data_IF_148493877859
#
_entry.id   IF_148493877859
#
_cell.length_a   1.000
_cell.length_b   1.000
_cell.length_c   1.000
_cell.angle_alpha   90.00
_cell.angle_beta   90.00
_cell.angle_gamma   90.00
#
_symmetry.space_group_name_H-M   'P 1'
#
loop_
_entity.id
_entity.type
_entity.pdbx_description
1 polymer ?
#
# COMPACT_ATOMS: atom_id res chain seq x y z
N UNK A 1 -42.95 -30.46 -30.57
CA UNK A 1 -40.68 -30.79 -30.67
C UNK A 1 -39.93 -29.81 -31.41
N UNK A 2 -40.19 -29.70 -32.99
CA UNK A 2 -39.75 -28.30 -33.54
C UNK A 2 -39.59 -26.90 -33.24
N UNK A 3 -40.99 -26.76 -32.07
CA UNK A 3 -41.01 -25.22 -31.70
C UNK A 3 -39.99 -24.97 -30.65
N UNK A 4 -39.80 -26.29 -29.81
CA UNK A 4 -38.65 -26.26 -28.20
C UNK A 4 -37.19 -26.15 -28.71
N UNK A 5 -37.03 -26.29 -30.12
CA UNK A 5 -35.41 -26.59 -30.66
C UNK A 5 -35.31 -25.54 -30.99
N UNK A 6 -36.22 -24.74 -31.97
CA UNK A 6 -35.72 -23.39 -31.89
C UNK A 6 -35.50 -22.19 -30.89
N UNK A 7 -36.46 -22.61 -30.24
CA UNK A 7 -36.42 -22.00 -28.66
C UNK A 7 -35.20 -21.73 -28.27
N UNK A 8 -34.62 -23.60 -27.99
CA UNK A 8 -33.27 -23.42 -27.33
C UNK A 8 -32.43 -22.60 -28.02
N UNK A 9 -32.59 -23.12 -29.37
CA UNK A 9 -31.21 -22.83 -30.21
C UNK A 9 -31.85 -21.26 -30.25
N UNK A 10 -32.66 -19.95 -30.35
CA UNK A 10 -33.02 -18.56 -30.27
C UNK A 10 -31.72 -18.30 -28.98
N UNK A 11 -32.16 -18.71 -27.73
CA UNK A 11 -31.38 -18.74 -26.15
C UNK A 11 -29.88 -18.84 -26.22
N UNK A 12 -29.56 -20.00 -27.17
CA UNK A 12 -28.37 -20.68 -27.08
C UNK A 12 -27.47 -19.21 -27.87
N UNK A 13 -28.04 -17.99 -28.60
CA UNK A 13 -27.77 -16.98 -29.40
C UNK A 13 -27.72 -15.80 -28.67
N UNK A 14 -28.25 -15.87 -27.77
CA UNK A 14 -28.01 -14.68 -26.51
C UNK A 14 -27.19 -14.33 -25.75
N UNK A 15 -26.46 -15.74 -25.55
CA UNK A 15 -25.64 -16.02 -24.23
C UNK A 15 -23.98 -15.34 -24.22
N UNK A 16 -23.68 -14.48 -25.92
CA UNK A 16 -22.72 -14.35 -26.25
C UNK A 16 -22.16 -13.17 -26.03
N UNK A 17 -23.10 -11.94 -25.89
CA UNK A 17 -22.86 -10.25 -26.37
C UNK A 17 -22.47 -9.44 -25.32
N UNK A 18 -21.16 -9.67 -24.47
CA UNK A 18 -20.87 -8.60 -23.96
C UNK A 18 -20.34 -7.85 -24.37
N UNK A 19 -20.89 -6.30 -24.61
CA UNK A 19 -20.18 -5.27 -25.28
C UNK A 19 -19.46 -4.85 -24.60
N UNK A 20 -17.91 -4.45 -25.34
CA UNK A 20 -16.69 -3.81 -24.82
C UNK A 20 -15.51 -4.64 -25.30
N UNK A 21 -14.39 -4.36 -24.72
CA UNK A 21 -13.16 -4.96 -24.80
C UNK A 21 -12.66 -5.85 -23.76
N UNK A 22 -12.06 -7.15 -23.60
CA UNK A 22 -12.04 -7.70 -22.23
C UNK A 22 -10.72 -7.19 -21.66
N UNK A 23 -10.82 -7.15 -20.22
CA UNK A 23 -9.38 -6.52 -19.78
C UNK A 23 -8.27 -7.49 -19.88
N UNK A 24 -7.23 -7.12 -20.27
CA UNK A 24 -5.84 -7.62 -20.63
C UNK A 24 -4.91 -7.37 -19.62
N UNK A 25 -4.22 -7.40 -18.52
CA UNK A 25 -2.93 -6.97 -17.86
C UNK A 25 -1.78 -6.47 -19.04
N UNK A 26 -1.66 -4.95 -18.61
CA UNK A 26 -0.12 -5.38 -19.55
C UNK A 26 1.29 -5.88 -19.05
N UNK A 27 1.63 -6.57 -19.92
CA UNK A 27 2.74 -7.52 -19.63
C UNK A 27 4.05 -6.24 -19.77
N UNK A 28 4.37 -6.25 -18.54
CA UNK A 28 5.75 -5.34 -18.54
C UNK A 28 6.61 -5.57 -20.08
N UNK A 29 7.45 -4.87 -20.59
CA UNK A 29 8.26 -5.69 -21.88
C UNK A 29 9.15 -5.26 -21.02
N UNK A 30 10.15 -6.25 -20.27
CA UNK A 30 11.13 -6.34 -19.58
C UNK A 30 12.01 -7.81 -19.67
N UNK A 31 13.00 -7.87 -19.65
CA UNK A 31 13.95 -8.73 -20.65
C UNK A 31 13.73 -9.93 -19.11
N UNK A 32 13.61 -11.19 -19.69
CA UNK A 32 13.49 -12.42 -19.40
C UNK A 32 14.21 -13.00 -17.91
N UNK A 33 15.76 -11.85 -17.82
CA UNK A 33 16.37 -11.97 -17.30
C UNK A 33 17.54 -11.24 -16.94
N UNK A 34 18.38 -10.74 -15.54
CA UNK A 34 18.70 -9.67 -15.04
C UNK A 34 20.16 -10.34 -15.96
N UNK A 35 21.24 -9.50 -16.60
CA UNK A 35 22.41 -9.80 -17.21
C UNK A 35 23.18 -10.67 -16.34
N UNK A 36 23.27 -10.19 -14.99
CA UNK A 36 24.15 -10.74 -13.79
C UNK A 36 23.10 -11.60 -12.36
N UNK A 37 22.27 -12.01 -13.35
CA UNK A 37 21.43 -13.41 -12.50
C UNK A 37 22.20 -14.53 -12.16
N UNK A 38 22.48 -14.81 -10.94
CA UNK A 38 22.92 -16.46 -10.93
C UNK A 38 21.87 -17.26 -11.77
N UNK A 39 22.23 -18.57 -12.11
CA UNK A 39 21.42 -19.14 -12.67
C UNK A 39 20.51 -19.87 -12.04
N UNK A 40 20.89 -19.55 -10.16
CA UNK A 40 19.59 -19.87 -9.20
C UNK A 40 18.34 -19.03 -9.30
N UNK A 41 18.09 -18.20 -9.37
CA UNK A 41 17.47 -17.69 -9.41
C UNK A 41 16.13 -17.56 -9.74
N UNK A 42 15.51 -18.54 -9.88
CA UNK A 42 14.11 -18.55 -10.80
C UNK A 42 12.69 -19.18 -9.65
N UNK A 43 13.66 -18.54 -7.87
CA UNK A 43 12.29 -18.53 -7.45
C UNK A 43 11.86 -16.86 -7.00
N UNK A 44 10.32 -17.32 -6.79
CA UNK A 44 9.11 -16.35 -6.01
C UNK A 44 10.53 -15.09 -4.95
N UNK A 45 10.68 -13.96 -5.02
CA UNK A 45 11.49 -13.10 -4.12
C UNK A 45 10.53 -12.98 -2.59
N UNK A 46 10.73 -14.15 -2.09
CA UNK A 46 10.19 -13.92 -0.98
C UNK A 46 11.07 -13.15 -0.18
N UNK A 47 10.53 -11.47 0.01
CA UNK A 47 11.18 -9.77 0.25
C UNK A 47 11.47 -10.19 1.68
N UNK A 48 10.67 -10.79 2.52
CA UNK A 48 11.00 -11.42 4.28
C UNK A 48 12.74 -12.34 3.70
N UNK A 49 12.92 -12.92 2.84
CA UNK A 49 14.12 -14.02 2.83
C UNK A 49 15.40 -12.91 2.38
N UNK A 50 15.05 -12.30 1.44
CA UNK A 50 15.86 -11.05 0.90
C UNK A 50 16.58 -10.03 1.70
N UNK A 51 15.76 -9.94 3.28
CA UNK A 51 16.37 -9.11 4.04
C UNK A 51 16.91 -9.99 5.00
N UNK A 52 16.64 -11.14 5.08
CA UNK A 52 17.17 -12.12 6.21
C UNK A 52 18.54 -12.32 5.81
N UNK A 53 18.83 -12.01 4.22
CA UNK A 53 20.47 -12.59 4.12
C UNK A 53 21.29 -11.70 4.42
N UNK A 54 20.89 -10.42 4.79
CA UNK A 54 21.83 -9.84 5.40
C UNK A 54 22.12 -9.59 6.84
N UNK A 55 21.72 -10.94 7.42
CA UNK A 55 22.34 -11.74 8.69
C UNK A 55 22.71 -10.23 10.01
N UNK A 56 21.23 -9.40 10.03
CA UNK A 56 21.30 -8.19 10.76
C UNK A 56 20.02 -8.37 11.24
N UNK A 57 19.90 -8.93 12.93
CA UNK A 57 18.53 -8.62 13.59
C UNK A 57 18.24 -7.37 13.64
N UNK A 58 18.94 -6.44 14.01
CA UNK A 58 18.48 -5.18 14.26
C UNK A 58 17.77 -4.44 12.96
N UNK A 59 18.31 -4.54 12.11
CA UNK A 59 17.77 -4.43 10.48
C UNK A 59 16.42 -4.91 10.25
N UNK A 60 16.38 -6.33 10.91
CA UNK A 60 14.97 -7.40 10.66
C UNK A 60 13.62 -6.76 11.87
N UNK A 61 14.53 -6.64 13.21
CA UNK A 61 13.48 -6.09 13.90
C UNK A 61 12.68 -4.45 13.60
N UNK A 62 13.54 -3.65 12.69
CA UNK A 62 13.23 -2.39 12.53
C UNK A 62 12.52 -2.44 11.33
N UNK A 63 12.35 -3.61 10.60
CA UNK A 63 11.56 -3.65 9.64
C UNK A 63 10.33 -4.18 9.87
N UNK A 64 10.56 -5.44 10.70
CA UNK A 64 9.01 -5.71 11.64
C UNK A 64 8.31 -4.41 11.88
N UNK A 65 9.08 -3.61 12.92
CA UNK A 65 8.41 -2.08 13.38
C UNK A 65 7.65 -1.66 12.31
N UNK A 66 8.50 -1.23 11.15
CA UNK A 66 7.99 -0.64 9.96
C UNK A 66 6.99 -0.65 9.48
N UNK A 67 6.79 -2.08 9.33
CA UNK A 67 5.46 -2.91 8.53
C UNK A 67 3.99 -2.57 9.66
N UNK A 68 4.67 -2.77 10.61
CA UNK A 68 3.56 -2.94 11.81
C UNK A 68 2.89 -1.50 12.36
N UNK A 69 3.69 -0.82 12.30
CA UNK A 69 3.17 0.62 12.75
C UNK A 69 3.11 1.81 12.01
N UNK A 70 3.61 1.48 10.32
CA UNK A 70 3.47 2.72 9.42
C UNK A 70 1.59 2.92 9.06
N UNK A 71 1.54 4.08 9.17
CA UNK A 71 0.35 4.92 9.21
C UNK A 71 -0.18 4.62 7.55
N UNK A 72 0.83 5.14 6.93
CA UNK A 72 0.42 5.11 4.92
C UNK A 72 -0.19 3.51 4.57
N UNK A 73 0.79 2.44 5.49
CA UNK A 73 0.14 1.12 5.15
C UNK A 73 -0.76 0.84 5.67
N UNK A 74 -1.20 1.48 6.65
CA UNK A 74 -2.86 1.10 6.94
C UNK A 74 -3.72 1.92 6.11
N UNK A 75 -3.64 2.82 5.86
CA UNK A 75 -4.59 3.69 4.92
C UNK A 75 -4.25 3.15 3.81
N UNK A 76 -3.15 2.45 3.02
CA UNK A 76 -3.44 1.01 1.74
C UNK A 76 -3.75 0.30 2.21
N UNK A 77 -3.90 -0.08 2.74
CA UNK A 77 -4.86 -1.57 3.50
C UNK A 77 -6.59 -1.10 3.11
N UNK A 78 -6.93 -0.23 4.17
CA UNK A 78 -8.12 0.59 4.11
C UNK A 78 -8.88 0.78 2.69
N UNK A 79 -7.76 0.95 2.07
CA UNK A 79 -8.37 1.09 0.58
C UNK A 79 -7.83 -0.09 -0.33
N UNK A 80 -7.64 -0.93 -0.19
CA UNK A 80 -7.64 -2.23 -0.66
C UNK A 80 -8.88 -2.84 -0.18
N UNK A 81 -9.30 -2.74 1.35
CA UNK A 81 -10.55 -3.17 2.00
C UNK A 81 -12.09 -2.39 1.32
N UNK A 82 -11.27 -1.09 0.55
CA UNK A 82 -12.84 -0.61 0.25
C UNK A 82 -12.94 -0.94 -1.18
N UNK A 83 -12.08 -1.12 -1.98
CA UNK A 83 -11.83 -1.88 -3.30
C UNK A 83 -12.38 -3.06 -3.30
N UNK A 84 -12.29 -4.29 -2.53
CA UNK A 84 -12.97 -5.68 -1.79
C UNK A 84 -14.74 -5.20 -1.85
N UNK A 85 -14.21 -4.27 -0.73
CA UNK A 85 -16.41 -3.76 -0.57
C UNK A 85 -16.97 -3.70 -1.98
N UNK A 86 -16.31 -2.31 -2.38
CA UNK A 86 -17.04 -1.97 -3.90
C UNK A 86 -17.22 -3.34 -5.28
N UNK A 87 -16.12 -3.80 -5.25
CA UNK A 87 -16.32 -5.16 -6.07
C UNK A 87 -17.12 -5.92 -5.61
N UNK A 88 -17.75 -6.53 -4.40
CA UNK A 88 -18.76 -7.42 -3.44
C UNK A 88 -19.74 -6.68 -4.26
N UNK A 89 -20.19 -5.61 -4.33
CA UNK A 89 -21.47 -4.45 -4.09
C UNK A 89 -21.52 -4.46 -5.76
N UNK A 90 -21.06 -4.07 -6.69
CA UNK A 90 -21.04 -4.44 -7.67
C UNK A 90 -21.05 -5.83 -8.21
N UNK A 91 -21.01 -7.68 -7.80
CA UNK A 91 -21.42 -8.40 -7.91
C UNK A 91 -22.88 -8.85 -7.36
N UNK A 92 -23.82 -7.93 -6.28
CA UNK A 92 -24.88 -7.85 -5.78
C UNK A 92 -25.71 -7.46 -6.48
N UNK A 93 -25.12 -6.71 -7.92
CA UNK A 93 -26.33 -5.81 -8.59
C UNK A 93 -26.44 -6.58 -9.62
N UNK A 94 -25.98 -7.84 -10.08
CA UNK A 94 -26.13 -9.35 -10.74
C UNK A 94 -27.58 -9.95 -10.29
N UNK A 95 -27.63 -9.28 -8.84
CA UNK A 95 -29.02 -10.23 -8.29
C UNK A 95 -30.02 -9.60 -7.88
N UNK A 96 -30.90 -10.52 -7.87
CA UNK A 96 -32.40 -9.87 -7.62
C UNK A 96 -32.21 -8.79 -6.21
N UNK A 97 -32.97 -7.88 -6.17
CA UNK A 97 -32.64 -6.80 -4.66
C UNK A 97 -34.32 -6.89 -4.81
N UNK A 98 -34.37 -7.54 -3.25
CA UNK A 98 -35.40 -8.09 -2.59
C UNK A 98 -35.98 -6.83 -1.26
N UNK A 99 -36.95 -6.08 -1.43
CA UNK A 99 -37.00 -4.93 -0.60
C UNK A 99 -38.15 -5.12 0.44
N UNK A 100 -38.67 -4.91 1.79
CA UNK A 100 -39.80 -5.31 2.59
C UNK A 100 -40.00 -3.91 3.03
N UNK A 101 -40.70 -3.48 2.75
CA UNK A 101 -41.78 -2.13 4.10
C UNK A 101 -42.64 -2.45 4.66
N UNK A 102 -42.55 -2.13 6.02
CA UNK A 102 -43.93 -1.91 6.29
C UNK A 102 -44.05 -0.24 7.41
N UNK A 103 -44.97 0.14 7.43
CA UNK A 103 -45.79 1.44 7.86
C UNK A 103 -46.63 1.47 8.73
N UNK A 104 -46.83 1.81 10.06
CA UNK A 104 -47.92 2.43 10.45
C UNK A 104 -47.97 4.23 10.70
N UNK A 105 -49.57 4.32 10.40
CA UNK A 105 -49.96 5.83 10.20
C UNK A 105 -51.25 6.01 11.09
N UNK A 106 -51.37 6.95 11.81
CA UNK A 106 -52.39 7.34 12.17
C UNK A 106 -52.44 8.87 11.40
N UNK A 107 -54.07 8.96 11.09
CA UNK A 107 -54.07 10.19 9.93
C UNK A 107 -55.43 10.95 11.20
N UNK A 108 -55.52 11.89 11.01
CA UNK A 108 -57.27 12.56 11.11
C UNK A 108 -57.12 13.15 10.06
N UNK A 109 -58.65 12.78 9.51
CA UNK A 109 -59.20 13.47 8.47
C UNK A 109 -59.97 14.53 8.76
N UNK A 110 -60.19 15.53 7.75
CA UNK A 110 -60.97 16.57 7.60
C UNK A 110 -62.32 16.55 7.50
N UNK A 111 -62.90 17.15 8.32
CA UNK A 111 -64.61 16.80 8.07
C UNK A 111 -65.52 16.06 6.63
N UNK A 112 -64.64 17.36 5.73
CA UNK A 112 -64.64 16.94 4.27
C UNK A 112 -64.83 15.62 3.47
N UNK A 113 -63.70 14.80 4.32
CA UNK A 113 -62.95 13.48 3.62
C UNK A 113 -63.97 12.59 4.28
N UNK A 114 -64.48 12.40 5.20
CA UNK A 114 -65.72 11.25 6.34
C UNK A 114 -66.89 11.65 5.49
N UNK A 115 -67.32 10.17 5.39
CA UNK A 115 -68.50 10.08 4.48
C UNK A 115 -69.46 8.83 5.64
N UNK A 116 -70.66 10.12 5.77
CA UNK A 116 -70.91 11.17 5.68
C UNK A 116 -69.94 12.53 6.16
N UNK A 117 -70.17 13.32 5.69
CA UNK A 117 -69.19 14.36 6.86
C UNK A 117 -69.51 14.60 7.71
N UNK A 118 -68.28 14.97 8.29
CA UNK A 118 -68.50 14.81 10.24
C UNK A 118 -68.74 13.97 11.07
N UNK A 119 -69.59 12.64 10.27
CA UNK A 119 -69.83 11.65 11.25
C UNK A 119 -68.75 10.50 11.41
N UNK A 120 -68.70 10.05 12.81
CA UNK A 120 -67.49 9.09 12.94
C UNK A 120 -66.26 9.63 13.63
N UNK A 121 -65.45 8.83 13.78
CA UNK A 121 -64.03 9.05 14.37
C UNK A 121 -63.06 9.71 13.22
N UNK A 122 -62.74 11.00 13.48
CA UNK A 122 -61.79 11.91 12.54
C UNK A 122 -60.51 10.77 12.61
N UNK A 123 -60.32 9.63 13.49
CA UNK A 123 -58.51 8.86 13.64
C UNK A 123 -58.80 8.02 12.66
N UNK A 124 -57.97 7.96 11.81
CA UNK A 124 -57.65 6.33 11.17
C UNK A 124 -56.35 6.01 11.46
N UNK A 125 -56.41 4.43 11.41
CA UNK A 125 -55.23 4.23 11.78
C UNK A 125 -54.95 3.29 10.30
N UNK A 126 -53.54 3.37 10.06
CA UNK A 126 -53.16 2.65 8.35
C UNK A 126 -52.05 2.20 8.75
N UNK A 127 -51.86 0.91 8.43
CA UNK A 127 -51.01 -0.08 8.32
C UNK A 127 -50.94 -0.60 7.17
N UNK A 128 -49.40 -0.36 6.54
CA UNK A 128 -49.05 -0.90 5.49
C UNK A 128 -47.72 -1.82 5.36
N UNK A 129 -48.25 -3.44 4.37
CA UNK A 129 -46.93 -3.63 4.25
C UNK A 129 -47.04 -4.25 3.10
N UNK A 130 -45.58 -3.92 2.56
CA UNK A 130 -45.34 -3.95 0.72
C UNK A 130 -43.67 -5.10 0.83
N UNK A 131 -44.12 -6.22 0.16
CA UNK A 131 -42.98 -6.97 -0.22
C UNK A 131 -42.58 -6.28 -2.32
N UNK A 132 -41.10 -6.34 -2.20
CA UNK A 132 -40.80 -5.95 -3.69
C UNK A 132 -39.86 -6.32 -4.29
N UNK A 133 -39.85 -6.61 -5.43
CA UNK A 133 -38.36 -7.49 -6.17
C UNK A 133 -38.23 -6.81 -7.56
N UNK A 134 -36.69 -6.32 -7.66
CA UNK A 134 -36.77 -5.78 -9.01
C UNK A 134 -34.94 -6.60 -9.56
N UNK A 135 -35.56 -6.50 -10.36
CA UNK A 135 -34.10 -7.62 -11.32
C UNK A 135 -33.54 -6.89 -12.18
N UNK A 136 -32.48 -6.63 -12.46
CA UNK A 136 -31.94 -6.46 -14.14
C UNK A 136 -31.61 -6.80 -14.55
N UNK A 137 -32.03 -7.74 -15.74
CA UNK A 137 -31.31 -8.75 -16.60
C UNK A 137 -30.25 -8.15 -17.52
N UNK A 138 -28.82 -8.97 -17.23
CA UNK A 138 -27.61 -8.19 -17.88
C UNK A 138 -27.53 -8.58 -19.48
N UNK A 139 -28.65 -8.68 -20.29
CA UNK A 139 -28.37 -8.95 -21.65
C UNK A 139 -27.40 -8.26 -22.52
N UNK A 140 -26.44 -7.67 -22.38
CA UNK A 140 -25.71 -7.03 -22.84
C UNK A 140 -24.50 -6.90 -22.13
N UNK A 141 -24.37 -7.15 -20.83
CA UNK A 141 -23.30 -7.37 -20.63
C UNK A 141 -22.61 -6.02 -19.45
N UNK A 142 -23.68 -5.24 -19.24
CA UNK A 142 -22.70 -3.53 -18.37
C UNK A 142 -23.00 -3.83 -16.96
N UNK A 143 -23.85 -5.03 -16.23
CA UNK A 143 -23.51 -5.41 -14.91
C UNK A 143 -22.37 -6.43 -14.86
N UNK A 144 -21.52 -7.35 -15.75
CA UNK A 144 -20.12 -7.94 -16.13
C UNK A 144 -18.92 -7.03 -16.42
N UNK A 145 -19.49 -6.54 -16.94
CA UNK A 145 -18.20 -5.09 -17.30
C UNK A 145 -18.24 -4.33 -15.94
N UNK A 146 -19.37 -3.71 -15.27
CA UNK A 146 -18.70 -3.21 -14.15
C UNK A 146 -17.99 -3.93 -13.27
N UNK A 147 -18.80 -5.30 -12.54
CA UNK A 147 -17.98 -5.87 -12.03
C UNK A 147 -16.27 -6.56 -12.46
N UNK A 148 -16.22 -6.69 -13.65
CA UNK A 148 -14.49 -6.81 -14.52
C UNK A 148 -14.20 -5.28 -13.85
N UNK A 149 -14.37 -4.21 -14.23
CA UNK A 149 -13.42 -3.08 -13.72
C UNK A 149 -13.34 -2.80 -12.45
N UNK A 150 -14.39 -3.44 -11.32
CA UNK A 150 -14.14 -3.34 -10.01
C UNK A 150 -12.91 -4.78 -9.54
N UNK A 151 -13.07 -5.40 -10.52
CA UNK A 151 -12.01 -6.65 -10.16
C UNK A 151 -10.83 -5.39 -10.33
N UNK A 152 -10.50 -5.34 -12.12
CA UNK A 152 -9.12 -4.42 -12.08
C UNK A 152 -8.79 -3.66 -10.89
N UNK A 153 -9.82 -3.06 -10.69
CA UNK A 153 -9.57 -1.93 -9.60
C UNK A 153 -9.36 -2.60 -7.83
N UNK A 154 -9.26 -3.40 -7.93
CA UNK A 154 -9.16 -4.37 -6.87
C UNK A 154 -7.34 -5.33 -6.86
N UNK A 155 -7.51 -5.63 -8.35
CA UNK A 155 -5.68 -5.77 -8.96
C UNK A 155 -4.48 -4.63 -8.39
N UNK A 156 -4.94 -3.13 -8.76
CA UNK A 156 -4.52 -2.19 -8.79
C UNK A 156 -4.23 -2.09 -7.32
N UNK A 157 -5.09 -1.93 -6.42
CA UNK A 157 -5.08 -1.69 -4.81
C UNK A 157 -4.37 -2.30 -4.33
N UNK A 158 -4.22 -4.03 -4.97
CA UNK A 158 -3.40 -4.92 -4.24
C UNK A 158 -1.87 -4.58 -4.30
N UNK A 159 -1.61 -4.46 -5.67
CA UNK A 159 -0.31 -3.97 -6.70
C UNK A 159 0.28 -2.74 -5.41
N UNK A 160 -0.45 -1.68 -5.03
CA UNK A 160 -0.32 -0.40 -4.90
C UNK A 160 0.04 -0.75 -3.14
N UNK A 161 -0.31 -1.56 -2.80
CA UNK A 161 0.16 -1.95 -1.02
C UNK A 161 0.92 -2.43 -0.99
N UNK A 162 1.34 -3.85 -2.64
CA UNK A 162 2.93 -4.21 -2.42
C UNK A 162 3.85 -3.13 -2.35
N UNK A 163 3.55 -2.46 -3.86
CA UNK A 163 4.28 -1.24 -3.82
C UNK A 163 5.03 -1.00 -2.92
N UNK A 164 4.18 -0.05 -1.80
CA UNK A 164 4.30 0.64 -0.92
C UNK A 164 5.27 -0.03 0.24
N UNK A 165 4.58 -1.51 0.41
CA UNK A 165 5.70 -2.01 1.44
C UNK A 165 6.94 -2.05 0.78
N UNK A 166 6.98 -2.43 -0.02
CA UNK A 166 8.47 -2.39 -0.77
C UNK A 166 9.31 -0.98 -1.19
N UNK A 167 8.70 0.17 -1.24
CA UNK A 167 9.09 1.51 -0.84
C UNK A 167 9.54 2.33 0.62
N UNK A 168 8.59 1.32 1.26
CA UNK A 168 8.84 1.66 2.70
C UNK A 168 9.99 0.85 3.54
N UNK A 169 10.07 -0.62 3.24
CA UNK A 169 10.78 -1.47 3.84
C UNK A 169 12.73 -0.62 2.97
N UNK A 170 12.81 -0.58 1.68
CA UNK A 170 13.47 0.13 0.93
C UNK A 170 14.50 1.16 1.26
N UNK A 171 13.07 2.19 1.70
CA UNK A 171 13.54 3.70 3.00
C UNK A 171 14.27 3.44 3.86
N UNK A 172 14.01 2.56 4.28
CA UNK A 172 14.30 2.16 5.70
C UNK A 172 15.55 1.52 5.93
N UNK A 173 16.08 0.66 4.62
CA UNK A 173 17.23 -0.23 4.39
C UNK A 173 18.30 0.64 4.27
N UNK A 174 18.12 1.30 3.03
CA UNK A 174 18.36 2.68 2.82
C UNK A 174 19.36 4.01 3.91
N UNK A 175 18.33 4.56 5.11
CA UNK A 175 18.50 5.10 6.04
C UNK A 175 19.34 4.04 6.61
N UNK A 176 19.07 3.02 7.07
CA UNK A 176 20.35 2.44 8.43
C UNK A 176 21.38 2.26 7.50
N UNK A 177 21.41 1.97 6.19
CA UNK A 177 22.93 1.50 5.97
C UNK A 177 23.51 2.94 5.85
N UNK A 178 23.04 4.26 5.70
CA UNK A 178 23.56 5.17 6.01
C UNK A 178 24.12 5.67 6.99
N UNK A 179 23.22 5.54 8.50
CA UNK A 179 23.33 5.18 9.64
C UNK A 179 24.66 4.45 10.34
N UNK A 180 24.68 3.22 9.47
CA UNK A 180 25.95 2.56 9.97
C UNK A 180 26.95 3.08 9.07
N UNK A 181 27.04 3.77 8.00
CA UNK A 181 28.20 4.11 7.23
C UNK A 181 28.87 5.21 8.32
N UNK A 182 28.08 6.22 8.64
CA UNK A 182 28.32 7.33 9.10
C UNK A 182 29.34 6.60 10.40
N UNK A 183 28.41 6.03 11.25
CA UNK A 183 28.89 5.75 12.57
C UNK A 183 30.30 4.80 12.25
N UNK A 184 30.58 4.17 11.48
CA UNK A 184 32.25 3.30 11.13
C UNK A 184 32.76 4.61 10.77
N UNK A 185 32.46 5.64 9.90
CA UNK A 185 33.19 6.79 9.33
C UNK A 185 33.71 7.83 10.55
N UNK A 186 33.05 7.67 12.03
CA UNK A 186 32.79 8.37 13.13
C UNK A 186 34.35 7.26 14.15
N UNK A 187 33.99 6.42 13.86
CA UNK A 187 35.03 5.38 14.45
C UNK A 187 36.30 5.77 14.30
N UNK A 188 36.42 5.69 12.53
CA UNK A 188 37.50 6.17 11.93
C UNK A 188 38.14 7.54 12.33
N UNK A 189 37.54 8.26 12.05
CA UNK A 189 37.97 9.55 12.43
C UNK A 189 38.61 9.67 13.81
N UNK A 190 37.48 9.39 14.67
CA UNK A 190 38.57 9.35 16.01
C UNK A 190 39.64 8.47 16.42
N UNK A 191 39.69 7.71 15.55
CA UNK A 191 41.29 6.74 15.77
C UNK A 191 41.75 7.22 15.02
N UNK A 192 41.63 8.15 13.51
CA UNK A 192 42.69 9.24 13.38
C UNK A 192 43.26 10.31 14.19
N UNK A 193 42.27 10.93 14.86
CA UNK A 193 42.88 11.83 15.43
C UNK A 193 43.45 11.52 16.82
N UNK A 194 43.60 10.35 16.99
CA UNK A 194 43.94 9.47 18.02
C UNK A 194 46.00 9.24 17.69
N UNK A 195 45.82 8.65 16.43
CA UNK A 195 47.24 8.62 16.05
C UNK A 195 48.00 10.20 15.48
N UNK A 196 46.82 11.30 15.23
CA UNK A 196 47.49 12.43 14.89
C UNK A 196 47.83 13.21 16.06
N UNK A 197 47.20 12.56 17.34
CA UNK A 197 47.74 13.05 18.70
C UNK A 197 49.00 12.03 19.36
N UNK A 198 49.52 11.20 18.90
CA UNK A 198 50.25 10.69 19.21
C UNK A 198 51.51 10.94 17.91
N UNK A 199 51.15 11.39 17.12
CA UNK A 199 52.24 12.31 16.22
C UNK A 199 52.91 13.04 16.63
N UNK A 200 51.55 14.19 16.95
CA UNK A 200 52.18 15.48 17.93
C UNK A 200 53.16 15.13 18.86
N UNK A 201 52.72 14.26 20.13
CA UNK A 201 53.68 14.02 20.94
C UNK A 201 55.34 13.86 20.05
N UNK A 202 55.35 13.06 19.48
CA UNK A 202 56.86 12.37 19.06
C UNK A 202 57.04 13.65 18.17
N UNK A 203 57.13 14.90 17.52
CA UNK A 203 57.34 15.46 16.46
C UNK A 203 57.70 16.78 18.01
N UNK A 204 57.08 17.16 18.98
CA UNK A 204 56.91 17.95 20.72
C UNK A 204 58.63 17.32 20.76
N UNK A 205 58.63 15.86 21.07
CA UNK A 205 59.47 15.25 21.73
C UNK A 205 60.97 15.14 21.26
N UNK A 206 61.03 15.42 19.49
CA UNK A 206 61.86 16.33 18.80
C UNK A 206 62.53 17.40 18.71
N UNK A 207 61.66 18.42 18.66
CA UNK A 207 61.49 19.50 18.96
C UNK A 207 62.45 20.20 20.45
N UNK A 208 61.96 19.43 21.43
CA UNK A 208 62.44 19.85 22.57
C UNK A 208 63.71 18.98 22.81
N UNK A 209 64.33 17.67 21.51
CA UNK A 209 65.02 17.58 21.74
C UNK A 209 66.54 18.11 20.64
N UNK A 210 66.15 19.21 20.21
CA UNK A 210 66.49 20.20 19.54
C UNK A 210 66.89 19.27 17.90
N UNK A 211 66.11 18.47 17.94
CA UNK A 211 66.38 17.82 16.73
C UNK A 211 64.88 17.91 15.88
N UNK A 212 64.21 19.06 16.14
CA UNK A 212 62.94 19.25 14.93
C UNK A 212 63.32 20.46 14.66
N UNK A 213 61.78 21.43 13.84
CA UNK A 213 61.87 22.84 13.89
C UNK A 213 60.33 23.14 14.73
N UNK A 214 60.04 24.72 14.72
CA UNK A 214 59.19 25.20 15.85
C UNK A 214 57.87 24.86 14.15
N UNK A 215 58.36 25.01 12.72
CA UNK A 215 57.45 24.87 11.89
C UNK A 215 56.85 23.46 12.17
N UNK A 216 57.94 22.41 12.32
CA UNK A 216 57.29 21.20 12.35
C UNK A 216 55.87 21.38 13.68
N UNK A 217 56.18 21.20 14.41
CA UNK A 217 55.16 21.45 15.26
C UNK A 217 53.91 22.53 14.93
N UNK A 218 53.93 23.02 14.57
CA UNK A 218 52.73 23.64 13.79
C UNK A 218 51.87 23.34 13.29
N UNK A 219 53.06 22.92 11.97
CA UNK A 219 52.25 21.91 10.83
C UNK A 219 51.90 20.26 11.25
N UNK A 220 52.18 19.89 12.68
CA UNK A 220 51.05 18.19 13.46
C UNK A 220 50.30 19.47 14.03
N UNK A 221 50.13 20.20 14.70
CA UNK A 221 48.77 20.52 15.19
C UNK A 221 48.32 20.96 14.40
N UNK A 222 47.80 21.93 13.29
CA UNK A 222 47.40 22.39 11.94
C UNK A 222 46.88 20.57 11.38
N UNK A 223 47.34 19.95 11.30
CA UNK A 223 46.85 18.43 11.00
C UNK A 223 46.13 17.80 12.33
N UNK A 224 46.53 17.77 13.51
CA UNK A 224 45.70 17.46 14.31
C UNK A 224 44.44 17.86 14.23
N UNK A 225 43.92 19.34 14.33
CA UNK A 225 42.78 20.39 14.56
C UNK A 225 41.97 20.01 13.20
N UNK A 226 42.73 19.97 11.56
CA UNK A 226 42.00 19.33 10.86
C UNK A 226 41.22 17.72 10.41
N UNK A 227 41.86 17.26 11.17
CA UNK A 227 41.56 15.86 11.42
C UNK A 227 40.84 15.83 12.08
N UNK A 228 40.47 16.62 13.13
CA UNK A 228 39.53 16.59 14.71
C UNK A 228 38.20 17.39 14.03
N UNK A 229 38.44 18.28 12.97
CA UNK A 229 37.02 19.23 12.58
C UNK A 229 36.10 18.56 11.57
N UNK A 230 36.68 17.29 11.49
CA UNK A 230 35.85 16.35 10.77
C UNK A 230 34.49 16.15 11.49
N UNK A 231 34.78 15.25 12.35
CA UNK A 231 33.96 14.90 13.54
C UNK A 231 33.18 15.37 14.09
N UNK A 232 32.48 16.71 14.03
CA UNK A 232 31.42 17.42 14.21
C UNK A 232 30.29 17.02 12.95
N UNK A 233 30.89 17.29 11.62
CA UNK A 233 29.96 17.09 10.76
C UNK A 233 29.67 15.51 10.42
N UNK A 234 30.40 14.63 11.26
CA UNK A 234 29.72 12.99 11.14
C UNK A 234 28.74 13.25 12.44
N UNK A 235 28.49 13.44 13.30
CA UNK A 235 27.69 13.59 14.00
C UNK A 235 26.41 14.34 14.26
N UNK A 236 26.20 15.12 13.37
CA UNK A 236 24.93 15.84 13.11
C UNK A 236 23.90 15.39 12.37
#
# INVERSE_FOLDING_TARGET
MHKFIVLLTALAWLSGCAVGPDYQPVEPDAPERFLEAPQASAGSADEQRFWAGFDDPMLAGLIRQTLDANRDLRAALARYQRAEALLRGSRAEQLPDVGVSASAAEQHLADVERTPPGAGDDRVELYQAAAGLSWELDLFGRLRRASEAQRAELGAADADLAALQVALVGQLATSYFELRGLQQQLLVARSNVDNQRQSLEIVRSRVDAGRGTAFDEVRAVSQLEATRAVIPDLQA
#
